data_IF_953974361262
#
_entry.id   IF_953974361262
#
_cell.length_a   1.000
_cell.length_b   1.000
_cell.length_c   1.000
_cell.angle_alpha   90.00
_cell.angle_beta   90.00
_cell.angle_gamma   90.00
#
_symmetry.space_group_name_H-M   'P 1'
#
loop_
_entity.id
_entity.type
_entity.pdbx_description
1 polymer ?
#
# COMPACT_ATOMS: atom_id res chain seq x y z
N UNK A 1 14.77 3.38 5.66
CA UNK A 1 14.74 1.39 5.13
C UNK A 1 14.06 1.53 3.99
N UNK A 2 14.61 1.37 2.87
CA UNK A 2 14.14 1.41 2.06
C UNK A 2 13.80 -0.18 1.11
N UNK A 3 12.88 -0.84 1.12
CA UNK A 3 12.48 -2.22 1.19
C UNK A 3 12.16 -2.25 -0.58
N UNK A 4 12.38 -3.34 -1.26
CA UNK A 4 12.32 -3.78 -2.18
C UNK A 4 11.05 -4.92 -2.62
N UNK A 5 9.86 -4.58 -2.07
CA UNK A 5 8.64 -5.46 -2.00
C UNK A 5 8.35 -6.86 -2.86
N UNK A 6 9.38 -6.19 -3.90
CA UNK A 6 9.64 -7.20 -5.07
C UNK A 6 10.52 -8.41 -5.00
N UNK A 7 10.58 -9.80 -4.59
CA UNK A 7 11.60 -10.84 -4.76
C UNK A 7 12.39 -11.10 -5.82
N UNK A 8 13.59 -11.09 -5.66
CA UNK A 8 14.63 -11.29 -6.77
C UNK A 8 14.61 -12.85 -7.18
N UNK A 9 14.70 -13.21 -8.22
CA UNK A 9 15.04 -14.44 -9.25
C UNK A 9 16.72 -13.96 -9.64
N UNK A 10 17.57 -15.13 -9.10
CA UNK A 10 18.56 -15.23 -10.11
C UNK A 10 18.50 -16.53 -11.20
N UNK A 11 19.24 -16.21 -12.19
CA UNK A 11 19.15 -16.98 -13.28
C UNK A 11 20.02 -18.22 -13.34
N UNK A 12 21.25 -18.14 -12.50
CA UNK A 12 22.19 -19.06 -12.07
C UNK A 12 22.09 -20.06 -10.62
N UNK A 13 21.73 -19.75 -9.86
CA UNK A 13 21.46 -19.86 -8.16
C UNK A 13 20.44 -20.77 -8.44
N UNK A 14 20.83 -22.25 -8.56
CA UNK A 14 19.62 -23.84 -8.30
C UNK A 14 18.65 -23.67 -7.15
N UNK A 15 19.12 -22.80 -6.28
CA UNK A 15 18.01 -22.51 -5.37
C UNK A 15 16.48 -22.22 -6.32
N UNK A 16 15.70 -23.35 -7.03
CA UNK A 16 14.79 -22.96 -7.63
C UNK A 16 13.60 -22.24 -7.33
N UNK A 17 13.60 -21.89 -5.90
CA UNK A 17 12.45 -21.77 -4.56
C UNK A 17 12.72 -20.49 -4.16
N UNK A 18 14.25 -20.27 -4.05
CA UNK A 18 14.10 -19.06 -3.27
C UNK A 18 13.76 -17.87 -3.46
N UNK A 19 13.25 -16.87 -2.33
CA UNK A 19 12.96 -15.68 -2.98
C UNK A 19 13.73 -14.81 -1.91
N UNK A 20 14.91 -14.18 -2.61
CA UNK A 20 15.84 -13.48 -2.34
C UNK A 20 15.61 -11.74 -2.24
N UNK A 21 15.46 -11.00 -0.94
CA UNK A 21 15.79 -9.72 -1.02
C UNK A 21 16.74 -8.91 -0.83
N UNK A 22 16.50 -7.39 -1.18
CA UNK A 22 17.57 -6.35 -1.01
C UNK A 22 17.28 -5.77 -0.09
N UNK A 23 17.72 -5.28 0.63
CA UNK A 23 18.26 -4.67 2.02
C UNK A 23 18.75 -3.17 1.97
N UNK A 24 18.46 -2.03 2.14
CA UNK A 24 18.86 -0.91 2.00
C UNK A 24 18.65 -0.29 3.01
N UNK A 25 19.91 0.15 3.97
CA UNK A 25 19.92 1.30 5.30
C UNK A 25 20.73 1.79 5.45
N UNK A 26 20.87 3.54 5.86
CA UNK A 26 22.03 4.17 6.54
C UNK A 26 22.42 3.93 7.74
N UNK A 27 23.34 3.20 8.37
CA UNK A 27 23.68 3.58 9.73
C UNK A 27 24.09 4.99 9.92
N UNK A 28 24.00 5.42 10.90
CA UNK A 28 24.23 6.51 11.82
C UNK A 28 25.44 6.66 12.77
N UNK A 29 26.60 5.73 12.70
CA UNK A 29 27.84 5.76 12.92
C UNK A 29 28.63 6.64 12.50
N UNK A 30 29.69 6.52 12.46
CA UNK A 30 30.78 8.04 12.15
C UNK A 30 30.77 8.30 10.86
N UNK A 31 30.89 7.59 10.18
CA UNK A 31 30.38 7.77 8.46
C UNK A 31 29.20 7.96 7.70
N UNK A 32 28.48 8.01 8.29
CA UNK A 32 27.20 7.86 7.52
C UNK A 32 26.79 7.23 6.50
N UNK A 33 26.77 5.83 6.58
CA UNK A 33 27.53 5.31 5.84
C UNK A 33 26.09 4.57 5.15
N UNK A 34 26.17 3.89 3.50
CA UNK A 34 25.22 3.05 3.27
C UNK A 34 25.21 1.75 2.88
N UNK A 35 24.49 0.80 3.43
CA UNK A 35 24.58 -0.30 3.24
C UNK A 35 23.44 -1.02 2.35
N UNK A 36 24.17 -1.99 1.64
CA UNK A 36 23.34 -3.27 0.93
C UNK A 36 23.38 -4.28 1.38
N UNK A 37 22.16 -5.34 1.83
CA UNK A 37 22.45 -6.38 2.15
C UNK A 37 21.22 -7.50 1.15
N UNK A 38 21.65 -8.83 0.47
CA UNK A 38 21.07 -10.00 -0.08
C UNK A 38 21.27 -10.65 1.15
N UNK A 39 19.52 -11.00 1.31
CA UNK A 39 19.30 -11.90 2.24
C UNK A 39 18.46 -13.07 1.56
N UNK A 40 18.46 -14.07 1.96
CA UNK A 40 17.10 -15.31 1.66
C UNK A 40 16.34 -15.17 2.50
N UNK A 41 15.02 -15.08 2.49
CA UNK A 41 13.71 -15.25 3.17
C UNK A 41 13.46 -16.64 4.09
N UNK A 42 13.95 -17.47 3.62
CA UNK A 42 13.39 -19.32 3.85
C UNK A 42 15.40 -19.31 5.02
N UNK A 43 16.59 -18.95 4.40
CA UNK A 43 17.11 -19.09 5.14
C UNK A 43 17.71 -17.79 6.24
N UNK A 44 17.96 -17.68 7.50
CA UNK A 44 17.93 -16.95 7.96
C UNK A 44 19.60 -16.46 8.29
N UNK A 45 20.07 -17.48 7.74
CA UNK A 45 22.08 -17.18 7.92
C UNK A 45 22.37 -16.77 6.06
N UNK A 46 21.21 -17.05 4.96
CA UNK A 46 22.33 -16.34 4.12
C UNK A 46 21.86 -14.69 3.84
N UNK A 47 23.12 -14.25 4.68
CA UNK A 47 23.55 -12.60 4.27
C UNK A 47 24.42 -12.54 3.84
N UNK A 48 24.85 -12.08 2.84
CA UNK A 48 25.34 -10.97 2.11
C UNK A 48 25.67 -9.45 2.27
N UNK A 49 26.53 -8.60 2.50
CA UNK A 49 26.43 -7.23 3.35
C UNK A 49 27.57 -6.62 2.27
N UNK A 50 27.16 -5.59 1.28
CA UNK A 50 27.96 -4.33 1.28
C UNK A 50 28.32 -3.17 1.56
N UNK A 51 28.90 -2.80 2.22
CA UNK A 51 29.58 -1.75 2.81
C UNK A 51 29.81 -0.60 2.17
N UNK A 52 28.87 0.68 1.50
CA UNK A 52 29.57 2.01 0.71
C UNK A 52 29.86 3.16 1.64
N UNK A 53 31.83 2.37 1.59
CA UNK A 53 32.41 3.40 1.87
C UNK A 53 33.04 4.29 1.22
N UNK A 54 33.53 5.65 0.62
CA UNK A 54 34.08 5.83 -0.41
C UNK A 54 35.36 4.90 -0.94
N UNK A 55 35.91 4.60 -0.16
CA UNK A 55 36.98 3.41 -1.01
C UNK A 55 35.74 2.22 -1.98
N UNK A 56 34.92 1.98 -1.63
CA UNK A 56 34.29 0.86 -2.35
C UNK A 56 33.67 1.07 -3.20
N UNK A 57 32.91 2.52 -3.11
CA UNK A 57 32.50 3.36 -4.02
C UNK A 57 33.67 3.62 -5.20
N UNK A 58 35.00 4.16 -4.99
CA UNK A 58 35.55 3.97 -5.66
C UNK A 58 36.06 2.78 -6.27
N UNK A 59 36.03 2.08 -5.65
CA UNK A 59 36.50 0.36 -6.57
C UNK A 59 35.07 -0.43 -7.56
N UNK A 60 33.69 0.39 -7.09
CA UNK A 60 32.86 -0.02 -7.90
C UNK A 60 33.24 0.58 -9.16
N UNK A 61 33.50 2.18 -9.42
CA UNK A 61 33.08 3.14 -10.35
C UNK A 61 34.46 2.52 -11.07
N UNK A 62 35.70 1.75 -10.67
CA UNK A 62 36.87 1.19 -11.67
C UNK A 62 35.95 0.20 -12.73
N UNK A 63 34.95 -0.54 -11.86
CA UNK A 63 34.47 -1.37 -12.56
C UNK A 63 33.02 -0.79 -13.48
N UNK A 64 32.32 -0.05 -13.11
CA UNK A 64 31.14 0.57 -13.83
C UNK A 64 31.50 2.06 -13.63
N UNK A 65 32.15 2.52 -14.65
CA UNK A 65 31.95 4.04 -14.70
C UNK A 65 31.33 5.29 -15.05
N UNK A 66 29.93 4.82 -15.36
CA UNK A 66 28.77 4.81 -15.34
C UNK A 66 27.89 5.40 -14.04
N UNK A 67 28.67 5.02 -13.05
CA UNK A 67 28.07 5.33 -11.89
C UNK A 67 28.04 6.68 -10.82
N UNK A 68 27.48 7.18 -10.25
CA UNK A 68 27.14 8.02 -9.54
C UNK A 68 28.70 8.24 -8.96
N UNK A 69 29.46 9.34 -7.98
CA UNK A 69 30.37 9.61 -7.29
C UNK A 69 30.17 9.75 -5.98
N UNK A 70 28.75 9.80 -5.40
CA UNK A 70 28.24 9.63 -3.85
C UNK A 70 27.44 8.52 -3.86
N UNK A 71 27.61 8.39 -2.65
CA UNK A 71 26.84 6.95 -1.81
C UNK A 71 24.99 7.13 -2.42
N UNK A 72 24.54 8.38 -2.15
CA UNK A 72 22.93 8.48 -2.54
C UNK A 72 22.70 8.43 -3.81
N UNK A 73 23.57 9.04 -4.81
CA UNK A 73 23.17 8.51 -6.11
C UNK A 73 23.72 7.04 -6.51
N UNK A 74 24.38 6.65 -6.08
CA UNK A 74 24.55 5.00 -5.90
C UNK A 74 23.48 4.45 -5.80
N UNK A 75 23.00 4.88 -4.47
CA UNK A 75 21.75 3.78 -4.11
C UNK A 75 20.72 4.32 -5.18
N UNK A 76 20.24 5.26 -5.48
CA UNK A 76 19.14 5.68 -6.35
C UNK A 76 19.42 5.06 -7.58
N UNK A 77 20.56 5.36 -8.26
CA UNK A 77 20.82 4.25 -9.45
C UNK A 77 20.56 2.79 -9.41
N UNK A 78 20.97 2.34 -8.17
CA UNK A 78 20.98 0.74 -7.76
C UNK A 78 19.22 0.50 -7.55
N UNK A 79 18.91 1.10 -7.01
CA UNK A 79 16.88 0.99 -6.90
C UNK A 79 16.28 0.99 -8.48
N UNK A 80 16.94 2.13 -8.90
CA UNK A 80 16.25 2.26 -10.05
C UNK A 80 16.57 0.48 -11.18
N UNK A 81 17.67 0.26 -11.30
CA UNK A 81 18.17 -0.73 -11.79
C UNK A 81 17.88 -1.60 -11.67
N UNK A 82 17.15 -2.43 -10.15
CA UNK A 82 16.32 -3.31 -9.42
C UNK A 82 15.17 -3.25 -9.91
N UNK A 83 14.09 -1.92 -10.46
CA UNK A 83 13.17 -1.77 -10.40
C UNK A 83 12.96 -2.13 -12.32
N UNK A 84 13.67 -2.16 -12.79
CA UNK A 84 13.74 -2.54 -14.82
C UNK A 84 14.02 -4.16 -14.37
N UNK A 85 13.02 -4.38 -15.41
CA UNK A 85 12.90 -5.89 -15.56
C UNK A 85 14.72 -6.39 -16.14
N UNK A 86 15.34 -6.89 -15.74
CA UNK A 86 16.83 -7.42 -15.68
C UNK A 86 16.94 -8.53 -15.61
N UNK A 87 18.06 -9.12 -16.46
CA UNK A 87 18.34 -10.30 -16.17
C UNK A 87 19.94 -10.29 -14.87
N UNK A 88 19.42 -11.38 -13.86
CA UNK A 88 20.76 -11.46 -12.78
C UNK A 88 20.92 -12.49 -12.51
N UNK A 89 22.60 -12.68 -12.35
CA UNK A 89 23.26 -13.97 -12.16
C UNK A 89 23.95 -13.65 -10.36
N UNK A 90 24.20 -14.63 -9.83
CA UNK A 90 24.61 -14.29 -8.71
C UNK A 90 25.83 -15.54 -8.28
N UNK A 91 27.02 -15.29 -8.47
CA UNK A 91 28.34 -16.21 -8.37
C UNK A 91 28.09 -16.56 -6.66
N UNK A 92 28.20 -16.97 -5.84
CA UNK A 92 28.46 -16.95 -4.24
C UNK A 92 29.61 -18.49 -4.25
N UNK A 93 30.75 -17.83 -3.10
CA UNK A 93 31.98 -18.67 -2.95
C UNK A 93 32.09 -18.55 -1.48
N UNK A 94 33.09 -18.90 -0.85
CA UNK A 94 32.78 -18.61 0.31
C UNK A 94 32.98 -17.83 1.14
N UNK A 95 33.82 -16.71 0.53
CA UNK A 95 33.83 -15.29 1.42
C UNK A 95 32.57 -14.18 0.73
N UNK A 96 32.03 -14.47 -0.17
CA UNK A 96 30.88 -13.17 -0.84
C UNK A 96 29.97 -14.14 -2.31
N UNK A 97 29.22 -12.77 -2.60
CA UNK A 97 28.62 -13.31 -3.43
C UNK A 97 28.59 -11.85 -4.52
N UNK A 98 29.25 -12.52 -6.10
CA UNK A 98 28.95 -11.48 -6.52
C UNK A 98 27.93 -11.63 -7.86
N UNK A 99 27.21 -10.40 -7.84
CA UNK A 99 25.88 -10.18 -8.63
C UNK A 99 26.32 -9.29 -9.47
N UNK A 100 25.69 -9.88 -10.82
CA UNK A 100 25.82 -9.42 -12.06
C UNK A 100 24.24 -9.02 -12.68
N UNK A 101 24.07 -7.33 -13.33
CA UNK A 101 23.02 -6.84 -13.30
C UNK A 101 23.32 -7.20 -15.12
N UNK A 102 22.55 -7.47 -16.24
CA UNK A 102 22.55 -7.52 -16.96
C UNK A 102 21.17 -6.98 -17.94
N UNK A 103 21.49 -6.34 -18.99
CA UNK A 103 20.51 -5.02 -19.49
C UNK A 103 20.59 -5.57 -20.96
N UNK A 104 19.20 -6.12 -21.49
CA UNK A 104 19.05 -6.12 -22.90
C UNK A 104 19.08 -4.40 -23.62
N UNK A 105 20.14 -4.73 -24.94
CA UNK A 105 19.97 -3.83 -25.93
C UNK A 105 20.07 -4.62 -27.05
N UNK A 106 19.24 -3.54 -27.86
CA UNK A 106 19.01 -3.68 -29.27
C UNK A 106 20.53 -2.83 -30.08
N UNK A 107 21.36 -3.57 -30.59
CA UNK A 107 21.98 -3.49 -31.77
C UNK A 107 22.07 -3.48 -32.99
N UNK A 108 22.51 -3.13 -34.24
CA UNK A 108 22.07 -3.08 -35.45
C UNK A 108 21.05 -4.46 -35.29
N UNK A 109 19.53 -3.75 -34.95
CA UNK A 109 18.87 -4.80 -35.25
C UNK A 109 18.86 -6.32 -34.65
N UNK A 110 19.72 -6.66 -33.54
CA UNK A 110 20.28 -8.08 -32.61
C UNK A 110 19.96 -7.66 -31.33
N UNK A 111 19.25 -8.39 -30.75
CA UNK A 111 19.29 -8.28 -29.22
C UNK A 111 20.26 -8.66 -28.31
N UNK A 112 21.06 -8.27 -27.90
CA UNK A 112 21.99 -8.70 -26.70
C UNK A 112 21.72 -8.09 -25.67
N UNK A 113 22.91 -8.92 -24.94
CA UNK A 113 22.51 -8.94 -22.98
C UNK A 113 23.86 -8.40 -22.65
N UNK A 114 23.79 -7.06 -22.54
CA UNK A 114 25.13 -6.50 -21.63
C UNK A 114 25.32 -6.44 -19.98
N UNK A 115 26.32 -6.61 -19.48
CA UNK A 115 26.45 -6.40 -18.15
C UNK A 115 26.29 -4.69 -17.95
N UNK A 116 25.28 -4.32 -16.90
CA UNK A 116 25.39 -2.96 -16.72
C UNK A 116 25.84 -2.52 -15.47
N UNK A 117 25.43 -3.34 -14.51
CA UNK A 117 26.04 -3.35 -13.23
C UNK A 117 26.62 -4.68 -12.44
N UNK A 118 27.89 -4.69 -11.64
CA UNK A 118 28.89 -5.10 -10.90
C UNK A 118 28.76 -5.10 -9.44
N UNK A 119 28.66 -5.69 -8.45
CA UNK A 119 28.44 -6.14 -6.85
C UNK A 119 29.00 -7.06 -6.77
N UNK A 120 30.01 -6.74 -5.70
CA UNK A 120 30.48 -7.90 -4.86
C UNK A 120 30.02 -7.58 -3.06
N UNK A 121 29.24 -8.94 -2.87
CA UNK A 121 28.77 -8.66 -1.50
C UNK A 121 29.71 -9.48 -0.22
N UNK A 122 30.31 -9.20 0.63
CA UNK A 122 30.58 -9.77 1.66
C UNK A 122 29.79 -11.32 2.70
N UNK A 123 30.24 -12.14 2.91
CA UNK A 123 29.42 -12.71 3.62
C UNK A 123 29.44 -12.17 4.74
N UNK A 124 28.28 -12.46 5.88
CA UNK A 124 28.03 -11.59 7.04
C UNK A 124 27.84 -13.11 7.77
N UNK A 125 29.14 -13.26 8.63
CA UNK A 125 29.71 -14.32 9.81
C UNK A 125 29.87 -13.94 10.85
N UNK A 126 29.85 -15.32 12.09
CA UNK A 126 30.33 -14.85 13.35
C UNK A 126 29.76 -13.87 13.89
N UNK A 127 30.75 -12.64 14.87
CA UNK A 127 30.10 -12.15 15.64
C UNK A 127 28.99 -10.77 14.46
N UNK A 128 29.32 -10.68 13.61
CA UNK A 128 28.53 -10.04 12.77
C UNK A 128 27.04 -10.36 12.70
N UNK A 129 26.90 -12.04 12.11
CA UNK A 129 25.77 -12.17 12.11
C UNK A 129 24.75 -12.51 13.24
N UNK A 130 25.88 -12.89 14.46
CA UNK A 130 25.03 -13.03 15.93
C UNK A 130 24.04 -11.49 15.95
N UNK A 131 25.22 -10.00 15.50
CA UNK A 131 24.26 -8.71 15.95
C UNK A 131 23.62 -8.70 14.99
N UNK A 132 23.58 -9.40 13.75
CA UNK A 132 22.18 -8.73 12.94
C UNK A 132 21.23 -10.02 13.63
N UNK A 133 21.40 -11.22 14.21
CA UNK A 133 20.22 -11.96 14.55
C UNK A 133 19.66 -10.97 16.05
N UNK A 134 20.51 -10.40 16.71
CA UNK A 134 20.03 -9.65 18.20
C UNK A 134 19.02 -8.81 17.66
N UNK A 135 19.19 -7.64 16.73
CA UNK A 135 19.00 -6.93 16.38
C UNK A 135 17.41 -7.32 15.48
N UNK A 136 17.61 -7.82 14.53
CA UNK A 136 16.58 -8.48 13.93
C UNK A 136 15.32 -9.11 14.90
N UNK A 137 15.72 -10.00 16.27
CA UNK A 137 14.89 -10.26 17.22
C UNK A 137 14.22 -9.30 17.80
N UNK A 138 15.05 -7.95 18.45
CA UNK A 138 14.36 -6.93 18.91
C UNK A 138 13.52 -6.33 17.71
N UNK A 139 13.50 -6.09 16.66
CA UNK A 139 12.57 -5.48 15.95
C UNK A 139 11.81 -6.38 15.39
N UNK A 140 11.14 -7.63 15.51
CA UNK A 140 10.49 -8.25 15.47
C UNK A 140 9.68 -8.45 16.32
N UNK A 141 10.39 -8.66 18.04
CA UNK A 141 10.13 -7.96 19.01
C UNK A 141 8.92 -7.13 19.59
N UNK A 142 9.64 -5.61 18.77
CA UNK A 142 8.57 -4.69 18.77
C UNK A 142 7.45 -4.13 17.54
N UNK A 143 7.69 -4.69 16.98
CA UNK A 143 6.74 -5.02 16.11
C UNK A 143 5.29 -5.90 16.30
N UNK A 144 5.64 -7.04 17.13
CA UNK A 144 4.86 -8.01 17.77
C UNK A 144 3.95 -7.41 18.61
N UNK A 145 4.92 -6.71 19.64
CA UNK A 145 4.36 -5.76 20.78
C UNK A 145 3.12 -4.48 20.71
N UNK A 146 3.70 -3.68 19.31
CA UNK A 146 2.89 -2.76 18.62
C UNK A 146 1.52 -3.57 18.27
N UNK A 147 1.66 -4.87 17.49
CA UNK A 147 0.43 -5.25 17.51
C UNK A 147 -0.23 -5.78 18.38
N UNK A 148 -0.07 -6.30 19.18
CA UNK A 148 -0.82 -6.15 20.31
C UNK A 148 -1.48 -5.39 20.63
N UNK A 149 -0.87 -4.51 21.15
CA UNK A 149 -1.36 -3.05 21.86
C UNK A 149 -2.79 -2.79 20.35
N UNK A 150 -2.01 -2.67 19.37
CA UNK A 150 -3.63 -2.11 18.47
C UNK A 150 -4.71 -2.89 18.71
N UNK A 151 -4.48 -4.43 19.10
CA UNK A 151 -5.12 -5.66 18.79
C UNK A 151 -6.17 -5.31 20.16
N UNK A 152 -5.66 -4.60 21.36
CA UNK A 152 -5.99 -4.87 22.73
C UNK A 152 -7.09 -3.63 22.88
N UNK A 153 -6.57 -2.10 21.82
CA UNK A 153 -7.45 -1.04 22.34
C UNK A 153 -8.48 -1.33 20.76
N UNK A 154 -8.52 -2.51 19.61
CA UNK A 154 -9.45 -2.67 18.93
C UNK A 154 -10.90 -3.14 19.70
N UNK A 155 -10.27 -3.99 20.89
CA UNK A 155 -10.76 -5.35 22.22
C UNK A 155 -12.07 -4.44 23.07
N UNK A 156 -11.20 -3.00 23.63
CA UNK A 156 -11.44 -2.03 24.23
C UNK A 156 -12.72 -1.49 23.23
N UNK A 157 -12.22 -0.74 22.39
CA UNK A 157 -13.59 -0.47 21.39
C UNK A 157 -14.47 -1.25 20.95
N UNK A 158 -14.55 -2.90 20.76
CA UNK A 158 -15.75 -3.29 20.33
C UNK A 158 -16.60 -3.58 21.71
N UNK A 159 -15.87 -3.46 22.97
CA UNK A 159 -16.84 -3.97 24.33
C UNK A 159 -17.53 -2.55 24.61
N UNK A 160 -16.83 -1.18 24.03
CA UNK A 160 -17.48 -0.34 24.93
C UNK A 160 -18.74 0.24 23.74
N UNK A 161 -18.70 -0.51 22.14
CA UNK A 161 -19.43 -0.25 21.19
C UNK A 161 -20.86 -1.34 22.01
N UNK A 162 -20.62 -2.66 22.29
CA UNK A 162 -21.32 -3.44 22.70
C UNK A 162 -22.14 -3.12 24.01
N UNK A 163 -21.80 -2.12 24.81
CA UNK A 163 -22.61 -1.67 25.74
C UNK A 163 -23.37 -0.47 25.16
N UNK A 164 -22.80 0.20 24.09
CA UNK A 164 -23.76 1.17 24.03
C UNK A 164 -24.85 0.67 22.77
N UNK A 165 -25.23 -0.67 22.39
CA UNK A 165 -25.84 -1.05 21.95
C UNK A 165 -26.78 -1.73 22.71
N UNK A 166 -26.23 -2.36 24.03
CA UNK A 166 -27.06 -2.68 24.90
C UNK A 166 -27.53 -1.56 26.00
N UNK A 167 -27.84 -0.56 26.05
CA UNK A 167 -28.01 0.64 26.40
C UNK A 167 -29.26 1.18 25.29
N UNK A 168 -28.72 1.12 24.04
CA UNK A 168 -29.80 1.53 23.09
C UNK A 168 -31.19 0.41 22.88
N UNK A 169 -30.70 -0.51 23.16
CA UNK A 169 -31.72 -1.52 22.90
C UNK A 169 -32.58 -1.49 24.70
N UNK A 170 -32.06 -0.89 25.69
CA UNK A 170 -32.92 -0.96 26.80
C UNK A 170 -33.93 0.33 26.61
N UNK A 171 -33.25 1.78 26.23
CA UNK A 171 -34.31 2.86 25.83
C UNK A 171 -35.15 2.02 24.93
N UNK A 172 -35.37 1.66 23.81
CA UNK A 172 -35.71 1.13 22.65
C UNK A 172 -37.41 0.54 23.51
N UNK A 173 -37.14 -0.69 24.16
CA UNK A 173 -37.69 -1.61 25.09
C UNK A 173 -38.71 -0.73 26.09
N UNK A 174 -38.48 0.63 26.50
CA UNK A 174 -38.75 1.26 27.82
C UNK A 174 -39.77 2.34 25.95
N UNK A 175 -39.19 3.06 25.42
CA UNK A 175 -40.23 3.50 24.38
C UNK A 175 -41.29 3.06 23.95
N UNK A 176 -41.44 0.82 23.76
CA UNK A 176 -41.96 0.69 23.45
C UNK A 176 -43.43 0.39 24.65
N UNK A 177 -42.77 0.18 25.45
CA UNK A 177 -43.68 -0.06 26.95
C UNK A 177 -44.16 1.23 27.03
N UNK A 178 -44.01 2.36 26.90
CA UNK A 178 -44.77 3.34 26.83
C UNK A 178 -45.42 3.83 26.04
N UNK A 179 -45.59 3.17 24.42
CA UNK A 179 -46.74 3.63 23.45
C UNK A 179 -48.09 2.34 23.81
N UNK A 180 -47.80 1.36 24.71
CA UNK A 180 -48.88 0.48 24.59
C UNK A 180 -50.05 0.80 26.18
N UNK A 181 -48.83 2.03 27.07
CA UNK A 181 -49.68 2.75 28.11
C UNK A 181 -51.06 3.35 27.53
N UNK A 182 -50.30 3.95 25.81
CA UNK A 182 -51.76 4.66 25.40
C UNK A 182 -52.66 4.09 25.35
N UNK A 183 -53.95 4.12 26.26
CA UNK A 183 -55.54 3.48 25.89
C UNK A 183 -56.07 3.99 24.50
N UNK A 184 -56.36 3.36 23.55
CA UNK A 184 -56.81 3.88 22.77
C UNK A 184 -58.32 4.21 23.19
N UNK A 185 -58.82 5.47 23.62
CA UNK A 185 -59.78 5.66 24.05
C UNK A 185 -60.81 5.23 22.92
N UNK A 186 -61.83 4.15 22.97
CA UNK A 186 -63.05 3.96 22.11
C UNK A 186 -63.80 4.83 22.32
N UNK A 187 -64.11 6.09 21.83
CA UNK A 187 -65.41 6.96 22.00
C UNK A 187 -66.14 6.43 21.23
N UNK A 188 -67.58 5.62 21.68
CA UNK A 188 -68.43 5.67 20.95
C UNK A 188 -69.00 6.57 20.79
N UNK A 189 -69.07 7.31 19.18
CA UNK A 189 -69.99 8.05 19.03
C UNK A 189 -70.85 7.71 18.66
N UNK A 190 -72.20 7.76 19.66
CA UNK A 190 -73.66 8.05 18.96
C UNK A 190 -73.83 8.99 18.29
N UNK A 191 -73.58 9.07 16.32
CA UNK A 191 -74.40 9.68 15.59
C UNK A 191 -75.86 10.29 16.06
N UNK A 192 -75.98 10.91 16.78
CA UNK A 192 -77.62 11.76 16.89
C UNK A 192 -77.84 12.69 15.69
N UNK A 193 -78.41 11.65 14.75
CA UNK A 193 -78.86 12.82 13.50
C UNK A 193 -78.86 14.08 13.69
N UNK A 194 -77.71 15.17 13.49
CA UNK A 194 -77.61 16.48 13.28
C UNK A 194 -77.81 17.00 11.80
N UNK A 195 -79.22 17.27 11.94
CA UNK A 195 -79.64 18.12 10.00
C UNK A 195 -78.30 19.63 10.11
N UNK A 196 -77.76 19.22 8.81
CA UNK A 196 -76.76 20.24 8.43
C UNK A 196 -77.57 21.31 7.40
N UNK A 197 -77.51 22.47 8.30
CA UNK A 197 -77.50 23.78 7.03
C UNK A 197 -76.31 23.95 6.69
N UNK A 198 -75.99 24.36 5.16
CA UNK A 198 -74.95 24.53 4.16
C UNK A 198 -74.69 25.32 4.35
N UNK A 199 -73.79 26.49 4.77
CA UNK A 199 -72.68 27.52 4.68
C UNK A 199 -71.30 27.90 5.16
N UNK A 200 -70.62 26.80 4.80
CA UNK A 200 -69.51 27.26 5.02
C UNK A 200 -68.50 26.49 4.20
N UNK A 201 -68.69 25.36 2.99
CA UNK A 201 -67.58 24.91 2.34
C UNK A 201 -66.77 25.61 1.57
N UNK A 202 -66.50 26.89 1.88
CA UNK A 202 -65.69 27.86 0.84
C UNK A 202 -64.30 27.93 1.67
N UNK A 203 -63.92 27.95 3.23
CA UNK A 203 -63.00 28.54 3.44
C UNK A 203 -61.47 27.48 4.09
N UNK A 204 -62.13 25.73 3.99
CA UNK A 204 -61.11 24.82 4.27
C UNK A 204 -59.83 24.12 2.87
N UNK A 205 -60.41 25.27 1.91
CA UNK A 205 -59.30 24.91 0.58
C UNK A 205 -58.52 25.74 0.45
N UNK A 206 -58.41 26.88 1.28
CA UNK A 206 -57.66 28.16 0.67
C UNK A 206 -56.33 28.02 2.10
N UNK A 207 -56.70 27.41 3.14
CA UNK A 207 -55.71 26.80 4.43
C UNK A 207 -54.93 25.58 3.97
N UNK A 208 -55.08 24.86 3.00
CA UNK A 208 -54.62 23.66 2.13
C UNK A 208 -53.26 23.85 1.51
N UNK A 209 -53.46 25.11 0.75
CA UNK A 209 -52.80 25.46 -0.32
C UNK A 209 -51.44 26.27 0.14
N UNK A 210 -51.77 26.83 1.67
CA UNK A 210 -50.78 27.99 2.37
C UNK A 210 -48.89 27.39 2.55
N UNK A 211 -49.39 26.01 3.02
CA UNK A 211 -48.22 25.09 3.59
C UNK A 211 -47.46 24.42 2.89
N UNK A 212 -47.57 24.51 1.64
CA UNK A 212 -46.19 23.45 0.80
C UNK A 212 -45.15 24.87 0.57
N UNK A 213 -44.54 25.27 1.24
CA UNK A 213 -42.93 25.61 0.82
C UNK A 213 -42.32 25.62 2.33
N UNK A 214 -41.06 24.95 2.07
CA UNK A 214 -40.06 24.90 2.20
C UNK A 214 -39.34 23.90 2.61
N UNK A 215 -38.36 23.34 1.08
CA UNK A 215 -37.02 23.67 0.74
C UNK A 215 -36.08 22.57 0.97
N UNK A 216 -35.79 21.57 0.37
CA UNK A 216 -35.01 20.79 0.01
C UNK A 216 -34.03 21.43 -0.94
N UNK A 217 -32.98 21.78 -0.47
CA UNK A 217 -31.45 22.02 -1.57
C UNK A 217 -30.84 21.19 -2.20
N UNK A 218 -30.56 21.04 -3.87
CA UNK A 218 -29.96 20.57 -4.77
C UNK A 218 -28.87 20.01 -4.56
N UNK A 219 -28.12 18.78 -5.06
CA UNK A 219 -27.03 18.44 -5.91
C UNK A 219 -26.63 17.50 -6.45
N UNK A 220 -27.53 17.11 -7.77
CA UNK A 220 -26.56 17.48 -9.02
C UNK A 220 -25.53 16.01 -9.09
N UNK A 221 -26.23 15.00 -9.58
CA UNK A 221 -25.16 13.93 -10.00
C UNK A 221 -25.59 13.43 -11.29
N UNK A 222 -25.03 13.28 -12.38
CA UNK A 222 -25.31 13.20 -13.70
C UNK A 222 -24.69 11.43 -14.11
N UNK A 223 -25.38 10.67 -13.89
CA UNK A 223 -24.92 9.31 -15.02
C UNK A 223 -24.84 9.88 -16.44
N UNK A 224 -23.58 9.20 -17.18
CA UNK A 224 -23.82 8.76 -18.05
C UNK A 224 -22.62 8.11 -18.93
N UNK A 225 -23.19 6.30 -18.99
CA UNK A 225 -22.40 5.58 -19.92
C UNK A 225 -21.66 6.17 -20.80
N UNK A 226 -20.57 4.68 -20.86
CA UNK A 226 -19.64 4.97 -22.34
C UNK A 226 -20.13 4.44 -23.63
N UNK A 227 -19.69 4.67 -24.62
CA UNK A 227 -18.65 3.58 -25.42
C UNK A 227 -17.63 4.02 -26.10
N UNK A 228 -17.16 2.78 -26.82
CA UNK A 228 -15.57 2.88 -27.36
C UNK A 228 -16.03 3.51 -28.96
N UNK A 229 -15.17 3.82 -29.28
CA UNK A 229 -14.56 3.33 -30.89
C UNK A 229 -13.35 4.67 -31.12
N UNK A 230 -12.31 4.54 -31.80
CA UNK A 230 -11.26 4.89 -32.25
C UNK A 230 -11.40 5.08 -33.52
N UNK A 231 -10.51 5.93 -34.30
CA UNK A 231 -10.25 6.53 -35.88
C UNK A 231 -9.66 6.43 -35.86
N UNK A 232 -8.99 5.96 -36.95
CA UNK A 232 -7.58 5.96 -37.01
C UNK A 232 -6.61 7.55 -37.71
N UNK A 233 -6.04 7.51 -37.61
CA UNK A 233 -5.33 8.79 -38.97
C UNK A 233 -3.93 8.16 -39.24
N UNK A 234 -3.99 7.73 -40.19
CA UNK A 234 -2.65 7.74 -41.39
C UNK A 234 -2.20 8.96 -41.99
N UNK A 235 -0.62 8.93 -42.25
CA UNK A 235 -0.06 9.73 -43.05
C UNK A 235 0.88 10.90 -42.14
N UNK A 236 2.14 11.08 -42.48
CA UNK A 236 2.88 10.96 -43.66
C UNK A 236 4.13 9.97 -43.38
N UNK A 237 4.93 9.12 -44.05
CA UNK A 237 6.29 9.07 -44.39
C UNK A 237 7.43 9.99 -44.69
N UNK A 238 8.31 10.58 -43.80
CA UNK A 238 9.46 10.99 -44.47
C UNK A 238 10.49 10.70 -43.60
N UNK A 239 11.31 9.92 -44.31
CA UNK A 239 13.11 9.99 -44.46
C UNK A 239 13.62 10.35 -45.68
N UNK A 240 14.65 10.59 -46.24
CA UNK A 240 16.04 10.73 -45.40
C UNK A 240 16.55 12.48 -46.06
N UNK A 241 17.96 12.95 -44.86
CA UNK A 241 19.20 13.58 -45.83
C UNK A 241 20.06 13.88 -44.44
N UNK A 242 21.19 13.26 -44.33
CA UNK A 242 22.00 13.24 -44.41
C UNK A 242 21.96 12.71 -42.72
#
# INVERSE_FOLDING_TARGET
>A
MAYLDKPIKFKNLQASSADYHFRMYKTHDEDNMHMIELCDEKDIEFIYRLRLTTKELDKIRRENPAIPTDSIGYIQKFVKELSEEKWLTCETNAEGCNIIFYGIFEDLGYRCTRPVLKLSLLSVKGEELHQHFKYTALKYKKRYDDKKRENEERKKKAEDYEKKIRQLEAEVKEKIKLKKNYEILDFDFKIGTLKFTVENQGKIIEEINGNQKLAVPNKNVPTSTKPRTRPWVLGNATLPNR
#
